data_IF_358771969746
#
_entry.id   IF_358771969746
#
_cell.length_a   1.000
_cell.length_b   1.000
_cell.length_c   1.000
_cell.angle_alpha   90.00
_cell.angle_beta   90.00
_cell.angle_gamma   90.00
#
_symmetry.space_group_name_H-M   'P 1'
#
loop_
_entity.id
_entity.type
_entity.pdbx_description
1 polymer ?
#
# COMPACT_ATOMS: atom_id res chain seq x y z
N UNK A 1 -42.30 -20.15 -17.48
CA UNK A 1 -41.07 -20.39 -17.55
C UNK A 1 -40.84 -19.07 -17.62
N UNK A 2 -41.15 -17.89 -18.75
CA UNK A 2 -40.92 -16.63 -19.11
C UNK A 2 -40.35 -15.67 -17.64
N UNK A 3 -41.24 -15.96 -16.85
CA UNK A 3 -41.46 -14.45 -15.75
C UNK A 3 -39.59 -15.02 -14.87
N UNK A 4 -39.47 -16.12 -14.58
CA UNK A 4 -37.82 -16.50 -14.45
C UNK A 4 -36.74 -16.16 -15.30
N UNK A 5 -37.09 -16.29 -16.45
CA UNK A 5 -36.25 -15.45 -17.57
C UNK A 5 -36.08 -14.18 -17.23
N UNK A 6 -36.71 -13.84 -17.13
CA UNK A 6 -36.92 -12.08 -17.04
C UNK A 6 -36.15 -11.62 -15.46
N UNK A 7 -36.43 -12.49 -14.60
CA UNK A 7 -35.80 -12.08 -13.12
C UNK A 7 -33.92 -12.61 -13.42
N UNK A 8 -33.79 -13.41 -13.56
CA UNK A 8 -33.01 -13.89 -14.10
C UNK A 8 -31.31 -12.66 -15.46
N UNK A 9 -32.28 -11.90 -16.04
CA UNK A 9 -31.72 -11.36 -16.50
C UNK A 9 -31.87 -10.06 -15.65
N UNK A 10 -32.79 -9.41 -15.35
CA UNK A 10 -33.07 -8.40 -14.07
C UNK A 10 -31.56 -8.42 -13.05
N UNK A 11 -31.82 -9.74 -12.58
CA UNK A 11 -30.82 -9.95 -11.72
C UNK A 11 -29.07 -9.91 -12.21
N UNK A 12 -29.00 -10.34 -13.53
CA UNK A 12 -27.74 -10.38 -13.77
C UNK A 12 -27.14 -8.94 -14.75
N UNK A 13 -28.13 -8.24 -14.97
CA UNK A 13 -27.95 -6.59 -15.69
C UNK A 13 -28.00 -5.90 -13.87
N UNK A 14 -28.31 -6.01 -12.78
CA UNK A 14 -28.01 -5.39 -11.86
C UNK A 14 -26.61 -5.20 -10.99
N UNK A 15 -26.46 -7.02 -11.11
CA UNK A 15 -25.00 -7.51 -10.77
C UNK A 15 -23.93 -6.79 -11.91
N UNK A 16 -24.34 -7.02 -12.59
CA UNK A 16 -23.09 -6.17 -14.14
C UNK A 16 -23.54 -4.63 -13.80
N UNK A 17 -24.21 -3.93 -13.51
CA UNK A 17 -24.44 -2.40 -13.25
C UNK A 17 -23.46 -2.26 -12.06
N UNK A 18 -23.82 -2.81 -11.02
CA UNK A 18 -23.26 -2.93 -9.73
C UNK A 18 -22.04 -3.26 -9.65
N UNK A 19 -21.22 -4.12 -10.44
CA UNK A 19 -19.85 -4.38 -10.44
C UNK A 19 -19.08 -3.65 -11.98
N UNK A 20 -19.87 -2.69 -12.64
CA UNK A 20 -18.93 -1.56 -12.89
C UNK A 20 -19.36 0.06 -12.55
N UNK A 21 -20.51 -0.09 -11.45
CA UNK A 21 -20.65 1.22 -10.24
C UNK A 21 -19.34 0.88 -9.33
N UNK A 22 -18.67 -0.24 -8.97
CA UNK A 22 -17.90 -0.30 -8.04
C UNK A 22 -16.74 -0.01 -9.02
N UNK A 23 -16.36 -0.34 -10.07
CA UNK A 23 -14.87 -0.20 -10.48
C UNK A 23 -15.28 1.30 -11.10
N UNK A 24 -16.40 1.71 -11.29
CA UNK A 24 -16.49 3.40 -11.63
C UNK A 24 -16.19 4.35 -10.07
N UNK A 25 -16.55 3.43 -9.50
CA UNK A 25 -16.28 3.84 -7.36
C UNK A 25 -15.17 3.73 -6.71
N UNK A 26 -14.44 3.23 -7.43
CA UNK A 26 -13.26 2.57 -7.16
C UNK A 26 -12.05 4.06 -7.46
N UNK A 27 -11.31 4.64 -6.75
CA UNK A 27 -10.08 5.44 -6.94
C UNK A 27 -9.32 4.18 -7.99
N UNK A 28 -8.37 5.20 -9.03
CA UNK A 28 -7.40 4.27 -9.61
C UNK A 28 -6.57 3.79 -8.71
N UNK A 29 -6.24 4.29 -7.63
CA UNK A 29 -5.44 3.94 -6.41
C UNK A 29 -5.85 2.65 -6.40
N UNK A 30 -6.84 2.08 -6.09
CA UNK A 30 -7.95 0.93 -5.71
C UNK A 30 -7.32 -0.52 -6.53
N UNK A 31 -6.73 -0.28 -7.58
CA UNK A 31 -6.83 -0.95 -8.95
C UNK A 31 -5.14 -1.35 -8.59
N UNK A 32 -4.23 -0.78 -7.87
CA UNK A 32 -3.05 -0.93 -8.23
C UNK A 32 -3.03 -2.46 -6.76
N UNK A 33 -2.50 -3.51 -7.50
CA UNK A 33 -1.88 -5.12 -6.14
C UNK A 33 -0.97 -4.42 -5.70
N UNK A 34 0.02 -3.69 -5.68
CA UNK A 34 1.19 -3.69 -4.88
C UNK A 34 0.56 -2.95 -3.42
N UNK A 35 0.54 -3.30 -2.11
CA UNK A 35 -0.22 -2.33 -0.75
C UNK A 35 1.14 -1.55 -0.62
N UNK A 36 2.00 -1.20 -0.91
CA UNK A 36 3.26 -0.10 -0.50
C UNK A 36 2.86 1.17 -1.53
N UNK A 37 2.76 0.69 -3.00
CA UNK A 37 2.48 1.29 -3.71
C UNK A 37 1.24 2.20 -4.58
N UNK A 38 0.17 1.22 -3.47
CA UNK A 38 -1.16 1.79 -3.15
C UNK A 38 -1.09 2.93 -1.80
N UNK A 39 -0.55 2.53 -1.11
CA UNK A 39 -0.74 3.39 0.40
C UNK A 39 0.64 5.25 -0.09
N UNK A 40 1.42 4.81 -0.76
CA UNK A 40 2.17 6.10 -1.42
C UNK A 40 1.22 6.78 -2.56
N UNK A 41 0.54 6.21 -3.40
CA UNK A 41 -0.50 6.78 -4.47
C UNK A 41 -1.78 7.21 -3.76
N UNK A 42 -2.19 6.72 -2.93
CA UNK A 42 -3.04 7.46 -1.79
C UNK A 42 -2.84 8.11 -1.48
N UNK A 43 -1.84 8.45 -0.53
CA UNK A 43 -1.23 9.22 0.18
C UNK A 43 -1.15 10.75 -0.55
N UNK A 44 -0.66 10.50 -1.98
CA UNK A 44 -0.37 12.06 -2.76
C UNK A 44 -1.77 12.32 -3.47
N UNK A 45 -2.60 11.75 -3.24
CA UNK A 45 -4.28 11.90 -3.78
C UNK A 45 -4.50 11.89 -5.33
N UNK A 46 -3.75 10.46 -5.81
CA UNK A 46 -3.69 10.56 -7.34
C UNK A 46 -5.12 10.47 -8.24
N UNK A 47 -5.55 10.99 -9.18
CA UNK A 47 -6.56 10.46 -10.10
C UNK A 47 -6.02 9.92 -11.68
N UNK A 48 -4.81 9.83 -12.24
CA UNK A 48 -4.91 8.71 -13.21
C UNK A 48 -3.83 8.46 -13.66
N UNK A 49 -2.24 9.09 -12.95
CA UNK A 49 -0.94 8.39 -13.45
C UNK A 49 -0.38 9.97 -12.86
N UNK A 50 0.78 9.57 -12.20
CA UNK A 50 1.67 10.63 -11.70
C UNK A 50 3.34 10.64 -12.39
N UNK A 51 4.14 11.80 -12.80
CA UNK A 51 5.56 11.89 -12.45
C UNK A 51 6.29 10.49 -11.96
N UNK A 52 6.68 9.82 -12.86
CA UNK A 52 7.69 8.74 -12.38
C UNK A 52 8.37 9.42 -11.50
N UNK A 53 9.26 10.40 -11.27
CA UNK A 53 10.48 11.14 -10.41
C UNK A 53 9.70 11.30 -9.32
N UNK A 54 8.40 12.18 -9.36
CA UNK A 54 7.82 12.29 -8.14
C UNK A 54 7.49 10.66 -7.06
N UNK A 55 7.01 9.69 -7.85
CA UNK A 55 6.55 8.80 -7.80
C UNK A 55 7.64 7.99 -6.38
N UNK A 56 8.83 8.05 -7.37
CA UNK A 56 10.25 6.94 -6.82
C UNK A 56 10.84 7.82 -6.05
N UNK A 57 11.07 8.74 -5.76
CA UNK A 57 11.34 9.66 -4.62
C UNK A 57 9.99 9.39 -3.09
N UNK A 58 9.09 9.52 -3.53
CA UNK A 58 7.66 9.47 -2.50
C UNK A 58 7.91 7.68 -1.94
N UNK A 59 8.01 6.86 -2.80
CA UNK A 59 8.76 5.60 -2.66
C UNK A 59 9.87 5.66 -1.57
N UNK A 60 10.68 6.14 -2.04
CA UNK A 60 12.46 5.98 -1.45
C UNK A 60 11.66 6.78 -0.16
N UNK A 61 11.13 8.17 0.36
CA UNK A 61 10.52 8.97 1.78
C UNK A 61 10.05 8.26 2.48
N UNK A 62 9.25 7.34 1.70
CA UNK A 62 8.10 6.31 2.18
C UNK A 62 9.25 5.21 3.46
N UNK A 63 9.94 4.17 2.74
CA UNK A 63 11.20 3.32 3.21
C UNK A 63 11.81 4.09 4.31
N UNK A 64 11.94 5.42 4.16
CA UNK A 64 13.08 6.01 5.17
C UNK A 64 12.40 6.63 6.20
N UNK A 65 11.07 6.96 6.00
CA UNK A 65 10.32 7.34 7.19
C UNK A 65 9.80 6.55 7.87
N UNK A 66 9.40 5.45 7.31
CA UNK A 66 9.19 3.67 8.17
C UNK A 66 10.03 3.38 8.74
N UNK A 67 11.64 3.23 8.34
CA UNK A 67 13.07 2.70 8.99
C UNK A 67 12.78 3.65 10.07
N UNK A 68 12.87 4.77 10.34
CA UNK A 68 13.36 5.80 11.40
C UNK A 68 12.01 6.19 12.28
N UNK A 69 10.59 5.32 11.74
CA UNK A 69 9.62 5.26 12.86
C UNK A 69 9.82 4.63 13.98
N UNK A 70 10.17 5.42 15.51
CA UNK A 70 10.26 4.58 16.48
C UNK A 70 8.88 4.65 17.32
N UNK A 71 8.01 5.64 16.89
CA UNK A 71 6.46 5.94 17.19
C UNK A 71 6.03 4.93 17.98
N UNK A 72 6.12 3.47 17.95
CA UNK A 72 5.48 2.24 18.12
C UNK A 72 6.20 1.61 19.52
N UNK A 73 7.76 1.66 19.56
CA UNK A 73 8.56 1.31 20.13
C UNK A 73 8.43 2.47 21.09
N UNK A 74 8.41 3.27 21.17
CA UNK A 74 8.63 4.84 22.01
C UNK A 74 7.09 5.11 23.01
N UNK A 75 6.06 4.70 22.29
CA UNK A 75 4.75 4.40 22.50
C UNK A 75 4.50 3.69 23.79
N UNK A 76 5.33 2.34 23.49
CA UNK A 76 4.93 1.11 24.43
C UNK A 76 6.14 1.80 25.61
N UNK A 77 7.11 2.16 25.70
CA UNK A 77 8.10 2.56 26.81
C UNK A 77 7.14 3.89 27.20
N UNK A 78 6.23 4.55 26.76
CA UNK A 78 5.61 5.59 27.33
C UNK A 78 4.89 5.15 28.64
N UNK A 79 3.81 3.74 27.39
CA UNK A 79 2.44 3.22 28.29
C UNK A 79 3.43 2.21 29.53
N UNK A 80 4.11 1.78 29.23
CA UNK A 80 5.22 0.79 30.62
C UNK A 80 5.62 1.97 31.72
N UNK A 81 6.03 3.28 31.31
CA UNK A 81 7.21 4.66 32.40
C UNK A 81 5.38 5.28 32.84
N UNK A 82 4.37 5.27 31.99
CA UNK A 82 3.08 5.82 32.45
C UNK A 82 2.01 4.77 32.30
N UNK A 83 1.38 3.53 33.33
CA UNK A 83 0.48 3.00 32.82
C UNK A 83 -0.84 3.81 32.99
N UNK A 84 -1.74 4.45 31.88
CA UNK A 84 -2.98 5.33 31.91
C UNK A 84 -3.91 4.49 33.43
N UNK A 85 -4.82 4.70 34.38
CA UNK A 85 -5.31 4.48 35.15
C UNK A 85 -6.50 3.61 34.77
N UNK A 86 -6.11 2.14 35.14
CA UNK A 86 -6.95 1.37 34.51
C UNK A 86 -6.58 0.06 33.74
N UNK A 87 -4.93 0.57 33.08
CA UNK A 87 -4.64 -0.70 31.96
C UNK A 87 -4.48 -1.99 32.77
N UNK A 88 -4.65 -2.93 32.34
CA UNK A 88 -4.61 -4.55 32.56
C UNK A 88 -3.24 -4.83 32.32
N UNK A 89 -3.11 -6.12 33.06
CA UNK A 89 -1.69 -6.81 32.48
C UNK A 89 -1.89 -6.92 30.59
N UNK A 90 -3.14 -7.26 30.86
CA UNK A 90 -2.85 -7.68 29.16
C UNK A 90 -3.33 -6.61 27.92
N UNK A 91 -3.47 -5.78 28.66
CA UNK A 91 -3.18 -4.41 27.52
C UNK A 91 -1.51 -4.07 27.34
N UNK A 92 -0.97 -4.43 28.50
CA UNK A 92 0.53 -4.76 28.49
C UNK A 92 1.04 -5.26 27.50
N UNK A 93 0.61 -6.56 27.24
CA UNK A 93 1.20 -7.76 26.66
C UNK A 93 0.65 -7.79 25.38
N UNK A 94 -0.60 -7.42 25.45
CA UNK A 94 -1.02 -6.89 23.74
C UNK A 94 0.21 -5.59 23.16
N UNK A 95 -0.13 -4.57 23.94
CA UNK A 95 1.05 -3.84 23.69
C UNK A 95 2.76 -4.01 23.23
N UNK A 96 2.83 -4.91 24.10
CA UNK A 96 4.61 -5.49 23.87
C UNK A 96 4.31 -6.33 22.56
N UNK A 97 3.66 -7.37 22.56
CA UNK A 97 3.11 -8.07 20.56
C UNK A 97 3.03 -6.93 20.02
N UNK A 98 2.47 -5.69 19.95
CA UNK A 98 2.34 -4.68 19.34
C UNK A 98 3.88 -3.96 18.19
N UNK A 99 4.27 -3.88 19.76
CA UNK A 99 5.96 -3.22 19.45
C UNK A 99 6.88 -3.70 18.75
N UNK A 100 6.90 -5.64 19.08
CA UNK A 100 7.99 -6.87 18.71
C UNK A 100 7.33 -6.66 16.90
N UNK A 101 5.97 -7.10 16.67
CA UNK A 101 5.65 -6.79 15.56
C UNK A 101 6.13 -6.02 14.52
N UNK A 102 5.36 -5.08 15.09
CA UNK A 102 6.24 -3.55 14.48
C UNK A 102 7.63 -3.36 14.14
N UNK A 103 8.43 -4.04 15.26
CA UNK A 103 9.99 -3.84 14.77
C UNK A 103 10.73 -4.70 13.93
N UNK A 104 10.03 -6.05 14.37
CA UNK A 104 10.01 -6.97 13.46
C UNK A 104 10.09 -6.84 11.64
N UNK A 105 8.49 -5.97 11.59
CA UNK A 105 8.56 -5.51 10.19
C UNK A 105 9.49 -4.74 9.93
N UNK A 106 9.50 -3.50 10.80
CA UNK A 106 10.87 -2.79 10.17
C UNK A 106 12.04 -3.71 9.79
N UNK A 107 12.56 -4.37 10.63
CA UNK A 107 13.66 -5.03 10.23
C UNK A 107 13.51 -6.00 9.22
N UNK A 108 13.00 -6.65 8.85
CA UNK A 108 12.52 -7.23 7.42
C UNK A 108 12.51 -6.54 6.10
N UNK A 109 11.70 -4.59 6.23
CA UNK A 109 11.84 -4.01 4.99
C UNK A 109 13.51 -3.39 4.92
N UNK A 110 13.95 -3.52 5.71
CA UNK A 110 15.46 -3.10 5.93
C UNK A 110 16.48 -3.50 4.11
N UNK A 111 15.97 -4.54 4.01
CA UNK A 111 16.41 -4.66 2.47
C UNK A 111 15.91 -3.97 1.29
N UNK A 112 14.88 -3.04 1.38
CA UNK A 112 14.11 -2.13 0.41
C UNK A 112 15.43 -0.57 0.47
N UNK A 113 15.75 -0.27 1.58
CA UNK A 113 16.67 0.51 1.39
C UNK A 113 17.98 0.69 0.67
N UNK A 114 18.14 -0.91 0.85
CA UNK A 114 19.36 -1.25 0.13
C UNK A 114 19.91 -0.83 -1.27
N UNK A 115 18.24 -1.07 -1.84
CA UNK A 115 17.60 -0.96 -3.44
C UNK A 115 17.11 0.01 -3.43
N UNK A 116 16.65 0.71 -2.94
CA UNK A 116 15.69 1.99 -2.92
C UNK A 116 16.53 3.08 -2.93
N UNK A 117 17.49 3.38 -3.24
CA UNK A 117 18.26 4.78 -3.08
C UNK A 117 19.20 5.28 -4.06
N UNK A 118 19.56 6.32 -3.94
CA UNK A 118 19.36 8.00 -4.73
C UNK A 118 20.50 6.96 -5.82
N UNK A 119 21.21 6.01 -5.87
CA UNK A 119 22.10 5.53 -7.02
C UNK A 119 20.87 4.75 -7.76
N UNK A 120 19.79 4.01 -7.82
CA UNK A 120 19.10 3.37 -7.88
C UNK A 120 17.70 4.44 -9.01
N UNK A 121 17.62 5.78 -8.36
CA UNK A 121 16.34 6.04 -8.97
C UNK A 121 15.84 6.29 -9.99
N UNK A 122 17.23 6.85 -10.79
CA UNK A 122 17.45 6.26 -12.51
C UNK A 122 16.61 5.12 -12.97
N UNK A 123 17.10 4.01 -12.77
CA UNK A 123 16.77 2.76 -13.54
C UNK A 123 15.14 2.48 -12.22
N UNK A 124 15.30 2.57 -11.23
CA UNK A 124 13.82 2.32 -11.03
C UNK A 124 12.54 3.00 -12.14
N UNK A 125 12.92 4.48 -12.23
CA UNK A 125 12.21 5.35 -13.14
C UNK A 125 12.06 4.82 -14.36
N UNK A 126 13.00 4.24 -14.94
CA UNK A 126 12.90 3.65 -15.72
C UNK A 126 12.07 2.20 -15.76
N UNK A 127 12.32 1.33 -14.95
CA UNK A 127 11.33 0.25 -14.62
C UNK A 127 9.70 0.57 -14.28
N UNK A 128 9.54 1.63 -13.70
CA UNK A 128 8.23 2.16 -13.58
C UNK A 128 7.56 2.99 -14.76
N UNK A 129 8.27 3.35 -15.32
CA UNK A 129 7.82 4.47 -16.79
C UNK A 129 8.30 3.98 -18.22
N UNK A 130 7.61 2.32 -18.29
CA UNK A 130 8.41 1.84 -19.46
C UNK A 130 7.93 2.07 -20.79
N UNK A 131 7.00 2.80 -21.02
CA UNK A 131 6.37 3.64 -21.95
C UNK A 131 7.44 4.92 -22.72
N UNK A 132 8.63 5.60 -21.26
CA UNK A 132 9.22 6.65 -21.22
C UNK A 132 8.05 7.90 -21.52
N UNK A 133 6.41 8.11 -21.10
CA UNK A 133 6.38 8.85 -20.94
C UNK A 133 6.46 10.26 -19.91
N UNK A 134 7.02 9.59 -19.00
CA UNK A 134 7.71 10.46 -17.66
C UNK A 134 6.64 10.70 -16.55
N UNK A 135 5.34 9.67 -17.03
CA UNK A 135 4.09 9.21 -15.76
C UNK A 135 3.96 7.71 -15.49
N UNK A 136 3.65 7.54 -14.40
CA UNK A 136 3.47 6.18 -13.70
C UNK A 136 1.77 5.97 -14.04
N UNK A 137 1.26 5.26 -14.88
CA UNK A 137 0.16 4.39 -15.03
C UNK A 137 -0.39 3.01 -13.72
N UNK A 138 -1.54 3.39 -13.57
CA UNK A 138 -1.77 1.82 -12.54
C UNK A 138 -1.72 0.67 -13.38
N UNK A 139 -1.46 1.22 -14.64
CA UNK A 139 -1.22 -0.44 -15.48
C UNK A 139 0.36 -0.76 -14.97
N UNK A 140 1.30 0.26 -15.17
CA UNK A 140 2.70 -0.24 -15.07
C UNK A 140 2.94 -0.52 -13.70
N UNK A 141 2.38 0.21 -12.85
CA UNK A 141 2.75 -0.32 -11.47
C UNK A 141 2.04 -1.53 -11.25
N UNK A 142 1.21 -1.89 -12.02
CA UNK A 142 0.97 -3.67 -11.52
C UNK A 142 1.89 -4.46 -12.44
N UNK A 143 2.55 -3.99 -13.72
CA UNK A 143 3.68 -4.24 -14.02
C UNK A 143 4.41 -5.02 -13.23
N UNK A 144 5.16 -4.12 -12.87
CA UNK A 144 6.46 -3.85 -11.81
C UNK A 144 6.08 -4.74 -10.82
N UNK A 145 5.07 -4.98 -10.11
CA UNK A 145 4.47 -5.26 -8.89
C UNK A 145 4.29 -6.83 -9.30
N UNK A 146 4.32 -7.36 -10.78
CA UNK A 146 3.77 -8.75 -11.23
C UNK A 146 5.29 -9.53 -11.30
N UNK A 147 6.88 -8.20 -11.49
CA UNK A 147 8.07 -8.93 -11.37
C UNK A 147 8.10 -9.69 -9.87
N UNK A 148 7.58 -9.00 -9.05
CA UNK A 148 8.26 -9.72 -7.28
C UNK A 148 7.83 -11.29 -7.38
N UNK A 149 8.89 -11.79 -7.25
CA UNK A 149 8.97 -13.01 -6.56
C UNK A 149 7.74 -13.51 -6.20
N UNK A 150 7.14 -14.83 -5.90
CA UNK A 150 6.13 -15.40 -5.53
C UNK A 150 6.35 -15.54 -3.71
N UNK A 151 8.06 -15.33 -3.49
CA UNK A 151 8.27 -15.81 -2.18
C UNK A 151 9.14 -15.13 -1.82
N UNK A 152 8.72 -13.56 -1.93
CA UNK A 152 9.05 -11.83 -1.22
C UNK A 152 8.48 -11.90 -0.29
#
# INVERSE_FOLDING_TARGET
EQQRQLQQIENTVINQGDRVISVVREGPHDRIHDPVSRCVIHRMGWKLGVPVQEFVHTLHDYYVAQNNDSAVVDNYFTIMASPAPGSTADDQTLALRAAFSAAKQRAAEKWALKHINIKNIIPLMEVFDGDASGFVSVWEANQVASLRPKDW
#
